data_IF_701208492953
#
_entry.id   IF_701208492953
#
_cell.length_a   1.000
_cell.length_b   1.000
_cell.length_c   1.000
_cell.angle_alpha   90.00
_cell.angle_beta   90.00
_cell.angle_gamma   90.00
#
_symmetry.space_group_name_H-M   'P 1'
#
loop_
_entity.id
_entity.type
_entity.pdbx_description
1 polymer ?
#
# COMPACT_ATOMS: atom_id res chain seq x y z
N UNK A 1 -30.02 -39.11 34.89
CA UNK A 1 -30.53 -38.47 33.10
C UNK A 1 -29.65 -37.74 33.27
N UNK A 2 -28.20 -37.49 32.35
CA UNK A 2 -27.24 -36.70 31.73
C UNK A 2 -27.84 -36.00 31.17
N UNK A 3 -27.74 -34.33 31.33
CA UNK A 3 -27.56 -33.43 29.93
C UNK A 3 -26.56 -32.94 30.80
N UNK A 4 -25.52 -33.21 30.28
CA UNK A 4 -23.99 -32.37 30.03
C UNK A 4 -23.98 -31.52 28.75
N UNK A 5 -24.31 -30.39 29.04
CA UNK A 5 -24.40 -28.85 28.28
C UNK A 5 -22.83 -29.33 27.40
N UNK A 6 -22.85 -29.55 26.49
CA UNK A 6 -21.46 -29.24 25.44
C UNK A 6 -21.66 -28.22 24.97
N UNK A 7 -21.04 -26.46 25.63
CA UNK A 7 -20.89 -25.12 25.07
C UNK A 7 -19.77 -25.89 23.64
N UNK A 8 -20.51 -25.69 22.37
CA UNK A 8 -19.76 -25.78 21.43
C UNK A 8 -19.65 -24.25 21.04
N UNK A 9 -18.35 -23.93 21.30
CA UNK A 9 -17.15 -22.47 21.40
C UNK A 9 -17.73 -22.58 19.93
N UNK A 10 -18.92 -21.43 19.28
CA UNK A 10 -18.65 -21.15 18.13
C UNK A 10 -17.04 -20.08 17.41
N UNK A 11 -16.61 -20.85 17.49
CA UNK A 11 -14.90 -20.13 16.98
C UNK A 11 -15.67 -19.21 16.34
N UNK A 12 -15.69 -18.12 16.26
CA UNK A 12 -15.78 -16.82 15.45
C UNK A 12 -14.58 -16.51 14.41
N UNK A 13 -14.42 -17.86 13.41
CA UNK A 13 -13.52 -17.74 12.65
C UNK A 13 -13.53 -16.22 11.84
N UNK A 14 -12.72 -15.16 12.53
CA UNK A 14 -12.16 -13.43 11.59
C UNK A 14 -11.07 -14.20 10.56
N UNK A 15 -12.15 -14.44 9.36
CA UNK A 15 -11.96 -13.66 7.99
C UNK A 15 -11.27 -12.76 7.95
N UNK A 16 -10.14 -13.00 8.17
CA UNK A 16 -8.68 -11.50 7.77
C UNK A 16 -9.00 -11.94 6.21
N UNK A 17 -9.91 -10.50 5.93
CA UNK A 17 -9.50 -10.50 4.01
C UNK A 17 -8.00 -9.30 4.07
N UNK A 18 -7.01 -10.53 3.55
CA UNK A 18 -5.60 -10.08 3.64
C UNK A 18 -5.47 -9.70 2.09
N UNK A 19 -7.21 -8.69 1.61
CA UNK A 19 -7.04 -8.83 0.11
C UNK A 19 -6.32 -7.62 -0.16
N UNK A 20 -5.44 -7.59 -1.31
CA UNK A 20 -5.08 -6.87 -2.34
C UNK A 20 -5.09 -5.74 -1.82
N UNK A 21 -4.53 -4.40 -1.53
CA UNK A 21 -5.07 -3.62 -1.44
C UNK A 21 -4.92 -2.82 -3.14
N UNK A 22 -6.17 -3.03 -3.92
CA UNK A 22 -6.54 -1.93 -4.56
C UNK A 22 -5.96 -1.02 -4.66
N UNK A 23 -5.67 0.01 -5.63
CA UNK A 23 -5.54 1.49 -5.47
C UNK A 23 -6.45 2.27 -4.47
N UNK A 24 -6.57 2.23 -3.47
CA UNK A 24 -7.72 3.13 -2.57
C UNK A 24 -7.67 4.49 -3.06
N UNK A 25 -8.47 5.23 -2.61
CA UNK A 25 -8.34 6.91 -2.35
C UNK A 25 -7.02 7.17 -1.51
N UNK A 26 -6.78 6.34 -1.03
CA UNK A 26 -5.42 6.86 0.43
C UNK A 26 -4.16 6.47 -0.79
N UNK A 27 -4.23 5.35 -1.45
CA UNK A 27 -2.63 4.66 -1.79
C UNK A 27 -2.03 6.05 -3.11
N UNK A 28 -2.35 6.70 -3.19
CA UNK A 28 -1.81 7.66 -3.95
C UNK A 28 -0.83 8.63 -3.28
N UNK A 29 -2.13 9.14 -2.21
CA UNK A 29 -1.28 9.82 -1.24
C UNK A 29 -0.40 9.28 -0.65
N UNK A 30 -0.42 7.82 0.24
CA UNK A 30 0.24 6.85 0.82
C UNK A 30 1.46 6.93 -0.26
N UNK A 31 1.57 6.16 -1.94
CA UNK A 31 2.57 6.08 -2.69
C UNK A 31 3.80 7.39 -2.42
N UNK A 32 3.23 8.65 -2.83
CA UNK A 32 4.17 9.57 -2.20
C UNK A 32 5.10 9.86 -1.44
N UNK A 33 4.49 9.29 -0.14
CA UNK A 33 5.15 9.92 1.31
C UNK A 33 4.94 8.67 2.18
N UNK A 34 4.76 7.18 1.91
CA UNK A 34 4.84 6.13 2.80
C UNK A 34 6.69 5.37 2.46
N UNK A 35 6.96 5.62 3.91
CA UNK A 35 7.87 4.54 4.13
C UNK A 35 8.63 3.66 3.38
N UNK A 36 7.10 3.25 3.15
CA UNK A 36 7.57 1.71 2.31
C UNK A 36 7.61 1.32 1.16
N UNK A 37 8.17 2.10 0.58
CA UNK A 37 9.12 1.44 -0.70
C UNK A 37 10.46 0.86 -0.57
N UNK A 38 10.16 -0.63 0.02
CA UNK A 38 10.10 -1.66 0.67
C UNK A 38 11.88 -1.72 -0.37
N UNK A 39 11.36 -2.18 -1.66
CA UNK A 39 12.85 -2.59 -2.65
C UNK A 39 13.23 -1.53 -3.27
N UNK A 40 13.22 -0.07 -2.60
CA UNK A 40 13.78 0.78 -3.30
C UNK A 40 15.27 1.00 -2.48
N UNK A 41 16.45 0.96 -3.10
CA UNK A 41 17.65 1.47 -3.01
C UNK A 41 18.26 2.90 -3.53
N UNK A 42 19.13 3.54 -2.35
CA UNK A 42 19.16 5.13 -2.92
C UNK A 42 20.50 4.62 -3.76
N UNK A 43 21.92 4.21 -2.91
CA UNK A 43 22.97 3.37 -3.72
C UNK A 43 23.34 2.11 -3.71
N UNK A 44 24.01 1.62 -4.76
CA UNK A 44 24.60 -0.33 -5.35
C UNK A 44 23.10 -0.02 -5.84
N UNK A 45 23.85 -1.29 -6.68
CA UNK A 45 22.90 -2.25 -7.45
C UNK A 45 23.06 -3.53 -6.42
N UNK A 46 21.50 -3.55 -6.31
CA UNK A 46 21.25 -4.67 -5.42
C UNK A 46 21.15 -6.13 -6.54
N UNK A 47 21.45 -7.11 -6.39
CA UNK A 47 20.90 -8.40 -6.50
C UNK A 47 19.58 -9.28 -6.09
N UNK A 48 19.46 -8.69 -4.81
CA UNK A 48 18.32 -9.42 -3.97
C UNK A 48 18.35 -8.37 -3.07
N UNK A 49 16.77 -8.58 -2.36
CA UNK A 49 16.21 -7.96 -1.12
C UNK A 49 15.47 -8.69 -0.38
N UNK A 50 15.81 -9.07 0.70
CA UNK A 50 14.61 -10.35 1.95
C UNK A 50 14.03 -8.80 2.68
N UNK A 51 13.21 -8.83 2.76
CA UNK A 51 12.23 -7.82 3.80
C UNK A 51 11.80 -8.64 4.90
N UNK A 52 11.76 -8.37 6.36
CA UNK A 52 10.88 -9.23 7.15
C UNK A 52 10.18 -8.21 7.94
N UNK A 53 8.71 -7.76 7.74
CA UNK A 53 7.89 -6.86 8.16
C UNK A 53 7.48 -7.60 9.63
N UNK A 54 6.90 -7.42 10.11
CA UNK A 54 6.62 -7.45 11.99
C UNK A 54 5.72 -6.13 12.10
N UNK A 55 4.16 -7.04 11.42
CA UNK A 55 3.01 -5.67 11.96
C UNK A 55 2.49 -6.03 13.59
N UNK A 56 2.18 -4.79 14.67
CA UNK A 56 1.86 -5.00 16.07
C UNK A 56 0.57 -4.78 15.96
N UNK A 57 -0.34 -5.58 15.62
CA UNK A 57 -1.57 -4.83 15.81
C UNK A 57 -2.19 -4.60 17.17
N UNK A 58 -3.37 -4.37 17.65
CA UNK A 58 -3.75 -3.40 18.99
C UNK A 58 -4.24 -4.63 19.51
N UNK A 59 -4.32 -5.97 18.94
CA UNK A 59 -4.37 -7.11 20.20
C UNK A 59 -3.25 -7.93 20.30
N UNK A 60 -2.25 -8.17 20.05
CA UNK A 60 -1.19 -8.64 19.88
C UNK A 60 -1.11 -9.55 19.16
N UNK A 61 -1.87 -9.28 17.89
CA UNK A 61 -1.59 -10.31 16.92
C UNK A 61 -0.42 -9.87 16.29
N UNK A 62 0.67 -10.56 16.11
CA UNK A 62 1.68 -10.50 15.01
C UNK A 62 1.55 -11.36 14.31
N UNK A 63 1.46 -10.53 12.50
CA UNK A 63 1.90 -10.99 11.65
C UNK A 63 3.11 -10.46 11.10
N UNK A 64 4.02 -12.08 10.47
CA UNK A 64 5.30 -11.64 9.57
C UNK A 64 5.35 -11.59 8.60
N UNK A 65 5.47 -10.86 7.80
CA UNK A 65 5.70 -11.01 6.34
C UNK A 65 7.06 -10.51 5.56
N UNK A 66 7.60 -11.83 4.76
CA UNK A 66 8.46 -12.01 4.50
C UNK A 66 8.41 -11.78 3.11
N UNK A 67 8.90 -10.66 2.39
CA UNK A 67 9.22 -10.29 1.06
C UNK A 67 10.36 -10.03 0.21
N UNK A 68 10.55 -11.31 -0.91
CA UNK A 68 11.80 -11.19 -1.62
C UNK A 68 12.05 -10.66 -2.40
N UNK A 69 12.57 -9.47 -2.85
CA UNK A 69 12.78 -9.33 -4.35
C UNK A 69 14.23 -9.42 -4.79
N UNK A 70 14.04 -10.10 -6.45
CA UNK A 70 14.69 -10.73 -7.23
C UNK A 70 14.92 -9.28 -8.45
N UNK A 71 15.66 -8.64 -8.36
CA UNK A 71 16.66 -7.68 -10.03
C UNK A 71 17.14 -8.52 -10.83
N UNK A 72 15.96 -8.89 -11.45
CA UNK A 72 16.72 -10.23 -12.72
C UNK A 72 17.33 -8.97 -13.72
N UNK A 73 16.57 -7.78 -14.01
CA UNK A 73 17.20 -6.99 -14.98
C UNK A 73 16.90 -5.49 -14.65
N UNK A 74 17.55 -4.44 -14.65
CA UNK A 74 17.03 -2.77 -14.96
C UNK A 74 15.81 -2.70 -15.08
N UNK A 75 14.76 -3.16 -15.38
CA UNK A 75 13.76 -3.11 -16.06
C UNK A 75 12.50 -4.25 -14.96
N UNK A 76 13.09 -5.22 -14.53
CA UNK A 76 12.49 -6.76 -14.31
C UNK A 76 12.38 -6.75 -12.73
N UNK A 77 11.61 -6.74 -11.66
CA UNK A 77 11.78 -7.64 -10.44
C UNK A 77 10.68 -8.56 -10.40
N UNK A 78 11.44 -9.92 -9.68
CA UNK A 78 10.33 -10.86 -9.16
C UNK A 78 10.13 -10.80 -8.12
N UNK A 79 9.37 -10.90 -7.53
CA UNK A 79 8.79 -10.71 -6.15
C UNK A 79 8.15 -11.95 -5.49
N UNK A 80 8.39 -12.54 -4.35
CA UNK A 80 7.88 -13.34 -3.67
C UNK A 80 7.29 -12.93 -2.29
N UNK A 81 5.92 -13.14 -2.29
CA UNK A 81 5.60 -12.99 -0.71
C UNK A 81 5.24 -14.17 0.65
N UNK A 82 5.33 -14.08 1.19
CA UNK A 82 5.20 -14.91 2.54
C UNK A 82 4.27 -14.64 3.74
N UNK A 83 3.04 -15.18 4.12
CA UNK A 83 3.11 -14.79 4.89
C UNK A 83 2.92 -16.12 5.88
N UNK A 84 3.53 -16.04 7.43
CA UNK A 84 4.07 -17.69 7.80
C UNK A 84 4.95 -18.43 7.26
N UNK A 85 5.27 -17.80 6.43
CA UNK A 85 6.40 -18.76 5.70
C UNK A 85 5.45 -20.08 4.56
N UNK A 86 4.40 -19.31 4.52
CA UNK A 86 3.98 -19.52 3.25
C UNK A 86 3.93 -18.53 2.07
N UNK A 87 3.72 -19.19 1.28
CA UNK A 87 3.85 -18.65 -0.24
C UNK A 87 2.20 -18.03 -0.26
N UNK A 88 2.13 -16.52 -0.19
CA UNK A 88 1.14 -15.76 -0.56
C UNK A 88 0.91 -15.34 -2.07
N UNK A 89 1.91 -14.52 -2.90
CA UNK A 89 1.95 -14.12 -3.55
C UNK A 89 3.18 -14.26 -4.21
N UNK A 90 3.51 -14.39 -5.97
CA UNK A 90 4.27 -14.60 -6.55
C UNK A 90 3.94 -13.04 -7.55
N UNK A 91 5.04 -12.50 -7.84
CA UNK A 91 4.80 -11.03 -8.94
C UNK A 91 5.74 -10.65 -9.43
N UNK A 92 5.74 -9.87 -10.77
CA UNK A 92 6.37 -9.40 -11.71
C UNK A 92 6.07 -8.13 -11.78
N UNK A 93 7.13 -7.50 -11.76
CA UNK A 93 7.38 -5.67 -11.97
C UNK A 93 7.63 -5.77 -12.93
N UNK A 94 7.09 -4.82 -14.27
CA UNK A 94 8.27 -4.37 -15.17
C UNK A 94 7.83 -3.20 -15.15
N UNK A 95 9.65 -2.11 -14.82
CA UNK A 95 9.67 -0.88 -15.19
C UNK A 95 10.21 -0.22 -16.14
N UNK A 96 9.65 0.74 -16.73
CA UNK A 96 10.77 1.96 -17.51
C UNK A 96 12.01 1.97 -16.98
N UNK A 97 12.36 3.03 -17.99
CA UNK A 97 13.80 3.65 -18.05
C UNK A 97 13.94 4.72 -17.01
N UNK A 98 12.95 4.90 -16.15
CA UNK A 98 13.08 5.83 -14.89
C UNK A 98 12.50 5.08 -13.70
N UNK A 99 12.06 3.73 -13.97
CA UNK A 99 11.49 3.18 -12.32
C UNK A 99 10.18 3.00 -12.29
N UNK A 100 9.88 3.55 -13.21
CA UNK A 100 7.79 3.55 -12.86
C UNK A 100 7.79 2.28 -13.44
N UNK A 101 6.65 1.29 -12.58
CA UNK A 101 5.73 0.40 -12.63
C UNK A 101 4.83 0.64 -13.76
N UNK A 102 5.67 0.05 -15.03
CA UNK A 102 4.39 0.00 -16.47
C UNK A 102 3.41 -1.17 -16.58
N UNK A 103 4.26 -2.27 -15.94
CA UNK A 103 3.51 -3.50 -16.14
C UNK A 103 3.43 -4.57 -14.49
N UNK A 104 2.55 -4.70 -14.21
CA UNK A 104 2.26 -5.34 -12.72
C UNK A 104 1.58 -6.84 -13.23
N UNK A 105 2.29 -8.32 -12.96
CA UNK A 105 1.45 -9.81 -12.66
C UNK A 105 1.58 -10.46 -11.60
N UNK A 106 1.00 -10.49 -11.01
CA UNK A 106 0.75 -11.13 -9.74
C UNK A 106 -0.33 -12.78 -9.55
N UNK A 107 0.24 -13.95 -9.31
CA UNK A 107 -0.19 -14.94 -9.12
C UNK A 107 -0.41 -14.87 -7.33
N UNK A 108 -1.84 -14.38 -6.97
CA UNK A 108 -2.67 -14.48 -5.69
C UNK A 108 -2.86 -15.28 -5.11
N UNK A 109 -2.88 -15.99 -3.71
CA UNK A 109 -3.26 -17.16 -2.92
C UNK A 109 -4.29 -16.51 -1.88
N UNK A 110 -5.65 -16.59 -2.44
CA UNK A 110 -6.70 -16.07 -1.72
C UNK A 110 -7.27 -17.31 -0.40
N UNK A 111 -7.74 -16.87 0.78
CA UNK A 111 -8.23 -17.75 1.73
C UNK A 111 -8.79 -19.00 1.62
N UNK A 112 -9.40 -19.42 0.44
CA UNK A 112 -9.86 -20.49 0.16
C UNK A 112 -8.61 -21.48 -0.48
N UNK A 113 -7.15 -20.88 -0.54
CA UNK A 113 -6.02 -21.69 -1.42
C UNK A 113 -6.17 -21.65 -2.68
N UNK A 114 -6.97 -21.00 -3.37
CA UNK A 114 -7.06 -20.87 -4.56
C UNK A 114 -5.95 -19.54 -5.22
N UNK A 115 -5.29 -20.02 -6.52
CA UNK A 115 -4.60 -18.83 -6.95
C UNK A 115 -5.00 -17.96 -7.90
N UNK A 116 -5.00 -16.97 -8.23
CA UNK A 116 -5.93 -15.86 -9.22
C UNK A 116 -4.61 -15.27 -9.75
N UNK A 117 -4.65 -14.86 -11.12
CA UNK A 117 -3.81 -13.93 -11.63
C UNK A 117 -4.16 -12.85 -11.97
N UNK A 118 -3.87 -11.15 -11.41
CA UNK A 118 -3.99 -10.61 -11.49
C UNK A 118 -3.17 -9.54 -12.83
N UNK A 119 -3.67 -8.96 -13.42
CA UNK A 119 -2.55 -8.09 -14.45
C UNK A 119 -3.15 -6.53 -14.34
N UNK A 120 -2.18 -5.75 -14.09
CA UNK A 120 -2.02 -4.55 -13.95
C UNK A 120 -1.47 -3.79 -15.32
N UNK A 121 -1.59 -2.84 -15.98
CA UNK A 121 -1.19 -1.93 -16.58
C UNK A 121 -1.13 -0.43 -16.48
N UNK A 122 0.08 0.00 -16.10
CA UNK A 122 0.14 1.47 -16.05
C UNK A 122 0.54 2.71 -17.19
N UNK A 123 -0.12 3.59 -17.35
CA UNK A 123 0.29 4.82 -18.32
C UNK A 123 0.56 5.96 -17.58
N UNK A 124 1.79 6.53 -18.06
CA UNK A 124 1.92 8.26 -17.39
C UNK A 124 1.76 9.09 -18.54
N UNK A 125 1.24 10.01 -18.54
CA UNK A 125 1.19 11.71 -19.11
C UNK A 125 2.01 12.33 -18.03
N UNK A 126 1.69 13.65 -18.61
CA UNK A 126 2.60 14.55 -18.08
C UNK A 126 1.72 15.09 -16.69
N UNK A 127 0.23 15.07 -16.37
CA UNK A 127 -0.26 15.04 -15.22
C UNK A 127 -1.19 14.27 -14.91
N UNK A 128 -1.15 13.52 -15.29
CA UNK A 128 -2.02 11.81 -15.41
C UNK A 128 -1.33 10.37 -15.31
N UNK A 129 -2.16 9.74 -14.70
CA UNK A 129 -1.41 8.36 -13.99
C UNK A 129 -3.02 7.34 -14.29
N UNK A 130 -2.69 6.60 -15.20
CA UNK A 130 -3.48 5.66 -15.95
C UNK A 130 -3.40 4.22 -15.20
N UNK A 131 -4.28 3.49 -14.70
CA UNK A 131 -3.86 1.78 -14.20
C UNK A 131 -4.95 1.11 -14.63
N UNK A 132 -5.38 0.10 -15.55
CA UNK A 132 -5.87 -0.76 -15.99
C UNK A 132 -5.92 -1.85 -15.45
N UNK A 133 -6.86 -2.79 -15.17
CA UNK A 133 -6.68 -4.39 -14.78
C UNK A 133 -7.39 -4.90 -15.80
N UNK A 134 -6.73 -6.13 -15.89
CA UNK A 134 -7.08 -6.90 -17.25
C UNK A 134 -7.68 -8.09 -16.44
N UNK A 135 -8.81 -8.69 -17.09
CA UNK A 135 -9.19 -9.79 -16.64
C UNK A 135 -8.65 -11.19 -17.64
N UNK A 136 -8.93 -12.50 -17.22
CA UNK A 136 -8.47 -13.21 -17.94
C UNK A 136 -8.77 -13.34 -19.52
N UNK A 137 -9.45 -12.74 -20.28
CA UNK A 137 -9.64 -12.95 -21.68
C UNK A 137 -9.18 -11.41 -21.98
N UNK A 138 -8.64 -10.76 -21.64
CA UNK A 138 -7.39 -9.40 -21.91
C UNK A 138 -8.44 -8.10 -22.22
N UNK A 139 -9.44 -7.88 -21.33
CA UNK A 139 -10.33 -7.11 -21.11
C UNK A 139 -10.10 -6.21 -20.10
N UNK A 140 -9.85 -4.77 -20.53
CA UNK A 140 -10.24 -4.41 -19.32
C UNK A 140 -11.71 -4.39 -18.38
N UNK A 141 -11.46 -4.32 -17.27
CA UNK A 141 -12.54 -4.54 -16.25
C UNK A 141 -12.68 -3.79 -14.94
N UNK A 142 -11.48 -2.62 -15.10
CA UNK A 142 -11.15 -1.72 -13.81
C UNK A 142 -10.30 -0.91 -14.24
N UNK A 143 -10.57 0.36 -14.37
CA UNK A 143 -9.49 1.41 -14.81
C UNK A 143 -9.69 2.69 -13.78
N UNK A 144 -8.23 2.98 -13.46
CA UNK A 144 -8.24 3.97 -12.04
C UNK A 144 -7.27 5.19 -12.95
N UNK A 145 -7.75 6.68 -12.74
CA UNK A 145 -7.55 7.67 -13.53
C UNK A 145 -7.24 8.58 -11.97
N UNK A 146 -5.48 9.08 -12.03
CA UNK A 146 -5.23 9.97 -11.47
C UNK A 146 -4.60 11.61 -11.84
N UNK A 147 -5.32 12.06 -11.57
CA UNK A 147 -5.02 13.67 -11.98
C UNK A 147 -4.52 14.05 -11.30
N UNK A 148 -3.29 15.20 -11.66
CA UNK A 148 -2.40 15.64 -10.58
C UNK A 148 -2.14 17.44 -10.80
N UNK A 149 -1.54 18.15 -10.22
CA UNK A 149 -1.42 19.54 -10.22
C UNK A 149 0.02 19.68 -10.70
N UNK A 150 0.28 20.72 -11.02
CA UNK A 150 2.04 21.33 -11.16
C UNK A 150 3.03 20.75 -10.15
N UNK A 151 2.53 20.42 -9.04
CA UNK A 151 3.57 20.28 -8.07
C UNK A 151 3.88 18.71 -7.73
N UNK A 152 3.08 17.68 -8.49
CA UNK A 152 2.59 16.46 -8.82
C UNK A 152 1.76 15.95 -7.28
N UNK A 153 0.94 16.78 -6.94
CA UNK A 153 -0.35 16.11 -5.99
C UNK A 153 -1.62 15.98 -6.46
N UNK A 154 -2.16 15.01 -6.25
CA UNK A 154 -3.33 14.19 -6.82
C UNK A 154 -4.49 15.42 -6.53
N UNK A 155 -4.99 15.46 -7.79
CA UNK A 155 -6.19 16.52 -7.71
C UNK A 155 -7.79 15.47 -7.45
N UNK A 156 -7.74 14.80 -8.50
CA UNK A 156 -8.79 13.97 -9.17
C UNK A 156 -8.32 12.60 -8.55
N UNK A 157 -9.10 11.64 -8.63
CA UNK A 157 -9.17 10.39 -9.14
C UNK A 157 -10.20 9.44 -9.09
N UNK A 158 -10.36 8.78 -10.06
CA UNK A 158 -11.58 8.16 -10.39
C UNK A 158 -11.14 6.92 -10.58
N UNK A 159 -12.27 6.26 -10.38
CA UNK A 159 -12.39 4.62 -9.96
C UNK A 159 -13.49 4.22 -10.79
N UNK A 160 -13.29 3.15 -12.31
CA UNK A 160 -14.38 2.74 -12.71
C UNK A 160 -14.25 1.29 -12.55
N UNK A 161 -15.63 1.04 -12.21
CA UNK A 161 -15.33 -0.65 -12.31
C UNK A 161 -16.24 -1.29 -13.27
N UNK A 162 -16.54 -2.22 -14.04
CA UNK A 162 -17.11 -2.96 -15.13
C UNK A 162 -16.78 -4.27 -14.86
N UNK A 163 -18.01 -5.13 -14.62
CA UNK A 163 -18.35 -6.28 -14.45
C UNK A 163 -19.61 -6.45 -14.80
N UNK A 164 -19.97 -7.88 -14.84
CA UNK A 164 -21.37 -8.54 -15.65
C UNK A 164 -22.13 -8.23 -14.44
N UNK A 165 -21.92 -8.10 -12.95
CA UNK A 165 -23.21 -8.10 -12.01
C UNK A 165 -22.90 -7.23 -11.13
N UNK A 166 -21.57 -6.15 -11.31
CA UNK A 166 -21.32 -5.14 -10.24
C UNK A 166 -20.61 -3.94 -11.51
N UNK A 167 -21.40 -2.65 -11.33
CA UNK A 167 -20.48 -1.19 -12.31
C UNK A 167 -20.33 -0.57 -11.09
N UNK A 168 -19.40 0.23 -11.24
CA UNK A 168 -19.16 1.04 -10.19
C UNK A 168 -18.12 2.20 -10.54
N UNK A 169 -18.73 3.15 -10.19
CA UNK A 169 -18.28 4.18 -10.70
C UNK A 169 -17.69 5.36 -9.17
N UNK A 170 -16.54 5.65 -9.07
CA UNK A 170 -16.22 6.70 -7.85
C UNK A 170 -14.67 7.41 -7.91
N UNK A 171 -15.45 8.57 -7.69
CA UNK A 171 -14.44 10.00 -7.49
C UNK A 171 -14.02 10.35 -5.84
N UNK A 172 -12.74 10.71 -6.12
CA UNK A 172 -12.07 11.41 -5.06
C UNK A 172 -11.87 13.05 -5.68
N UNK A 173 -11.82 13.71 -4.91
CA UNK A 173 -11.60 15.26 -5.09
C UNK A 173 -10.35 15.65 -4.10
N UNK A 174 -9.65 16.59 -3.77
CA UNK A 174 -8.31 16.93 -3.03
C UNK A 174 -8.74 18.40 -3.28
N UNK A 175 -9.01 18.88 -2.16
CA UNK A 175 -9.03 20.41 -1.78
C UNK A 175 -7.57 20.52 -1.00
N UNK A 176 -6.80 21.18 -1.40
CA UNK A 176 -5.25 21.10 -0.49
C UNK A 176 -5.42 22.85 0.28
N UNK A 177 -6.34 23.77 -0.36
CA UNK A 177 -6.92 24.74 0.31
C UNK A 177 -7.15 24.46 1.55
N UNK A 178 -8.21 23.83 1.85
CA UNK A 178 -9.01 23.57 2.94
C UNK A 178 -8.40 22.05 3.69
N UNK A 179 -7.53 21.67 3.31
CA UNK A 179 -7.10 20.25 4.14
C UNK A 179 -8.39 18.90 4.27
N UNK A 180 -8.54 18.97 3.31
CA UNK A 180 -10.15 17.65 2.96
C UNK A 180 -10.13 17.14 1.42
N UNK A 181 -10.72 16.29 1.72
CA UNK A 181 -11.17 15.67 -0.08
C UNK A 181 -12.26 15.12 0.59
N UNK A 182 -12.88 15.14 -0.61
CA UNK A 182 -14.87 14.78 -1.09
C UNK A 182 -14.69 13.13 -1.75
N UNK A 183 -15.20 12.11 -1.37
CA UNK A 183 -15.27 10.91 -1.76
C UNK A 183 -16.84 10.61 -2.08
N UNK A 184 -17.15 10.32 -3.32
CA UNK A 184 -18.36 10.50 -4.20
C UNK A 184 -18.36 9.00 -4.83
N UNK A 185 -19.71 8.38 -4.58
CA UNK A 185 -20.37 7.23 -5.13
C UNK A 185 -20.90 7.21 -5.51
N UNK A 186 -21.58 6.94 -6.75
CA UNK A 186 -22.19 6.61 -8.53
C UNK A 186 -23.02 5.87 -8.54
N UNK A 187 -24.38 5.35 -8.71
CA UNK A 187 -24.98 4.56 -8.52
C UNK A 187 -24.93 3.80 -10.21
N UNK A 188 -25.63 3.16 -10.83
CA UNK A 188 -25.58 2.60 -12.42
C UNK A 188 -26.26 3.66 -12.95
N UNK A 189 -27.07 4.76 -13.07
CA UNK A 189 -27.68 5.77 -13.64
C UNK A 189 -26.91 6.62 -13.90
N UNK A 190 -25.54 7.00 -13.21
CA UNK A 190 -24.47 7.63 -13.06
C UNK A 190 -25.14 9.35 -12.15
N UNK A 191 -26.11 8.55 -11.06
CA UNK A 191 -26.40 9.68 -10.18
C UNK A 191 -25.39 9.77 -9.34
N UNK A 192 -25.45 10.48 -8.33
CA UNK A 192 -24.93 10.64 -6.81
C UNK A 192 -25.24 9.79 -5.76
N UNK A 193 -24.97 8.94 -5.18
CA UNK A 193 -25.43 8.12 -4.37
C UNK A 193 -24.81 7.84 -2.82
N UNK A 194 -23.53 8.37 -2.34
CA UNK A 194 -22.96 8.63 -1.11
C UNK A 194 -21.91 9.88 -1.77
N UNK A 195 -21.88 10.67 -0.77
CA UNK A 195 -20.62 11.98 -0.07
C UNK A 195 -20.42 11.53 0.84
N UNK A 196 -19.26 11.39 1.09
CA UNK A 196 -18.31 11.14 1.86
C UNK A 196 -16.79 12.28 2.38
N UNK A 197 -17.13 13.41 3.28
CA UNK A 197 -16.02 14.34 3.47
C UNK A 197 -14.67 13.78 4.47
N UNK A 198 -13.62 14.02 3.74
CA UNK A 198 -12.58 12.88 4.86
C UNK A 198 -11.11 14.41 5.37
N UNK A 199 -10.16 14.55 5.63
CA UNK A 199 -9.24 15.32 6.28
C UNK A 199 -7.94 14.75 5.61
N UNK A 200 -7.31 15.83 5.03
CA UNK A 200 -5.78 15.97 4.44
C UNK A 200 -4.85 16.94 5.52
N UNK A 201 -3.82 16.17 6.09
CA UNK A 201 -3.04 16.86 6.53
C UNK A 201 -2.04 17.17 5.77
N UNK A 202 -1.64 18.66 5.59
CA UNK A 202 -1.14 19.12 4.48
C UNK A 202 0.58 18.99 5.12
N UNK A 203 0.58 19.65 6.22
CA UNK A 203 1.98 19.24 7.15
C UNK A 203 2.35 18.61 8.00
N UNK A 204 2.17 17.05 6.99
CA UNK A 204 2.10 15.88 7.91
C UNK A 204 3.59 15.26 7.63
N UNK A 205 4.44 15.72 6.61
CA UNK A 205 6.00 15.73 7.19
C UNK A 205 6.58 16.68 8.08
N UNK A 206 7.06 16.00 9.26
CA UNK A 206 7.34 16.92 10.46
C UNK A 206 8.87 17.45 10.07
N UNK A 207 9.80 15.88 10.32
CA UNK A 207 11.47 16.04 10.23
C UNK A 207 11.81 15.07 9.16
N UNK A 208 12.81 15.25 8.86
CA UNK A 208 13.52 14.15 8.22
C UNK A 208 15.31 14.11 8.65
N UNK A 209 15.73 13.42 8.11
CA UNK A 209 17.25 12.74 8.56
C UNK A 209 17.78 13.57 7.56
N UNK A 210 19.47 13.27 7.61
CA UNK A 210 20.37 13.91 6.61
C UNK A 210 20.21 12.85 5.65
N UNK A 211 19.95 11.71 5.38
CA UNK A 211 19.39 10.91 3.88
C UNK A 211 18.61 11.26 3.32
N UNK A 212 17.19 12.08 4.29
CA UNK A 212 16.05 12.45 3.46
C UNK A 212 15.22 11.87 3.80
N UNK A 213 15.13 10.89 4.70
CA UNK A 213 13.80 9.63 4.77
C UNK A 213 13.27 10.50 6.64
N UNK A 214 11.98 10.51 6.16
CA UNK A 214 11.08 11.02 6.98
C UNK A 214 11.34 10.26 8.75
N UNK A 215 11.68 11.06 9.43
CA UNK A 215 11.79 10.48 10.94
C UNK A 215 10.43 11.12 12.44
N UNK A 216 10.04 11.98 11.77
CA UNK A 216 8.47 12.51 12.17
C UNK A 216 7.48 13.03 10.87
N UNK A 217 6.32 12.35 11.54
CA UNK A 217 5.20 12.63 10.45
C UNK A 217 3.78 12.75 11.09
N UNK A 218 2.82 13.10 10.66
CA UNK A 218 1.26 13.13 11.33
C UNK A 218 1.00 11.97 10.60
N UNK A 219 -0.15 11.94 10.33
CA UNK A 219 -0.97 10.67 9.42
C UNK A 219 -0.79 11.81 8.66
N UNK A 220 -1.21 11.18 7.29
CA UNK A 220 -1.79 12.29 6.22
C UNK A 220 -3.32 12.41 6.15
N UNK A 221 -3.73 11.71 7.03
CA UNK A 221 -5.52 11.64 6.78
C UNK A 221 -6.08 11.71 8.00
N UNK A 222 -5.25 12.17 8.88
CA UNK A 222 -5.57 12.59 10.42
C UNK A 222 -5.94 14.09 10.17
N UNK A 223 -7.25 14.70 11.16
CA UNK A 223 -6.83 15.57 11.48
C UNK A 223 -6.02 16.55 12.16
N UNK A 224 -5.11 17.83 12.23
CA UNK A 224 -3.67 17.99 12.16
C UNK A 224 -4.30 18.57 13.66
N UNK A 225 -5.44 18.60 14.52
CA UNK A 225 -5.97 18.57 15.57
C UNK A 225 -5.45 17.68 16.44
N UNK A 226 -5.78 15.93 16.00
CA UNK A 226 -5.98 14.76 16.94
C UNK A 226 -3.89 14.67 17.49
N UNK A 227 -3.65 15.45 17.17
CA UNK A 227 -1.94 15.47 17.06
C UNK A 227 -0.86 14.13 17.80
N UNK A 228 -1.71 12.67 16.85
CA UNK A 228 -1.20 11.92 16.47
C UNK A 228 0.08 11.77 15.94
N UNK A 229 1.11 11.59 16.22
CA UNK A 229 2.55 11.73 15.77
C UNK A 229 2.97 10.38 15.76
N UNK A 230 3.96 9.84 14.32
CA UNK A 230 4.63 8.78 13.82
C UNK A 230 6.24 9.17 13.76
N UNK A 231 6.38 8.39 15.31
CA UNK A 231 8.21 8.82 15.31
C UNK A 231 8.61 7.43 14.22
N UNK A 232 9.70 7.44 13.52
CA UNK A 232 10.47 6.80 12.48
C UNK A 232 11.92 6.73 12.70
N UNK A 233 12.25 5.37 13.58
CA UNK A 233 13.54 5.32 13.52
C UNK A 233 14.42 4.37 12.36
N UNK A 234 15.74 4.55 12.42
CA UNK A 234 16.44 3.97 10.80
C UNK A 234 18.09 3.36 11.58
N UNK A 235 18.12 2.32 11.00
CA UNK A 235 19.30 1.94 11.08
C UNK A 235 19.93 1.51 9.48
N UNK A 236 21.07 1.94 9.17
CA UNK A 236 21.50 2.01 7.44
C UNK A 236 22.84 0.95 7.56
N UNK A 237 22.92 0.51 6.19
CA UNK A 237 24.44 0.11 5.85
C UNK A 237 24.98 1.17 4.98
N UNK A 238 26.37 0.73 5.19
CA UNK A 238 27.64 1.18 4.66
C UNK A 238 27.50 1.69 2.86
N UNK A 239 26.01 1.95 2.34
CA UNK A 239 25.81 2.26 0.76
C UNK A 239 24.73 3.39 1.01
N UNK A 240 24.76 4.18 2.96
CA UNK A 240 23.72 4.86 3.35
C UNK A 240 22.03 4.04 2.97
N UNK A 241 21.96 3.00 2.83
CA UNK A 241 20.42 2.14 2.52
C UNK A 241 20.23 1.93 3.65
N UNK A 242 18.80 2.28 4.05
CA UNK A 242 18.01 1.67 5.39
C UNK A 242 17.93 0.15 5.33
N UNK A 243 18.36 -0.62 6.87
CA UNK A 243 18.41 -2.01 6.92
C UNK A 243 17.16 -2.45 7.88
N UNK A 244 16.92 -1.37 8.89
CA UNK A 244 16.18 -1.44 9.75
C UNK A 244 15.06 0.05 9.73
N UNK A 245 13.91 -0.55 10.16
CA UNK A 245 12.91 0.75 10.43
C UNK A 245 11.56 0.22 11.30
N UNK A 246 11.82 1.30 12.12
CA UNK A 246 11.24 1.00 13.61
C UNK A 246 10.24 2.07 13.30
N UNK A 247 8.63 1.79 13.31
CA UNK A 247 7.48 2.93 13.40
C UNK A 247 7.07 3.10 14.98
N UNK A 248 6.80 4.02 15.40
CA UNK A 248 6.29 4.21 16.82
C UNK A 248 4.93 5.67 16.58
N UNK A 249 4.27 4.81 17.52
CA UNK A 249 3.18 5.74 17.34
C UNK A 249 2.96 6.26 18.57
N UNK A 250 2.69 7.82 18.99
CA UNK A 250 3.31 8.64 19.87
C UNK A 250 2.07 9.54 19.89
N UNK A 251 1.26 9.23 21.14
CA UNK A 251 -0.37 10.36 21.26
C UNK A 251 0.01 11.02 22.61
N UNK A 252 1.19 11.59 22.60
CA UNK A 252 1.36 12.22 24.03
C UNK A 252 2.10 11.90 24.86
N UNK A 253 1.06 11.17 25.71
CA UNK A 253 1.29 10.42 27.26
C UNK A 253 1.49 8.99 26.98
N UNK A 254 1.78 8.23 25.32
CA UNK A 254 1.93 6.76 25.03
C UNK A 254 2.67 7.03 23.57
N UNK A 255 3.41 5.90 24.17
CA UNK A 255 4.17 5.38 22.45
C UNK A 255 4.00 4.10 22.83
N UNK A 256 3.84 3.71 21.63
CA UNK A 256 3.84 2.28 20.87
C UNK A 256 4.53 1.75 19.60
N UNK A 257 5.38 0.94 19.80
CA UNK A 257 5.80 0.40 18.41
C UNK A 257 4.70 -0.80 17.54
N UNK A 258 4.68 0.27 16.59
CA UNK A 258 3.46 -0.52 15.29
C UNK A 258 4.05 -1.07 14.63
N UNK A 259 5.30 -1.34 14.19
CA UNK A 259 5.64 -2.30 12.88
C UNK A 259 7.24 -1.56 13.22
N UNK A 260 8.09 -2.83 13.03
CA UNK A 260 9.31 -3.24 12.41
C UNK A 260 9.58 -3.56 10.96
N UNK A 261 10.63 -3.13 10.90
CA UNK A 261 11.15 -4.00 9.39
C UNK A 261 12.60 -4.02 9.34
N UNK A 262 12.30 -5.29 8.81
CA UNK A 262 14.42 -5.61 8.56
C UNK A 262 14.45 -5.47 7.19
N UNK A 263 15.69 -5.16 6.41
CA UNK A 263 15.95 -5.68 4.91
C UNK A 263 17.52 -6.08 5.02
N UNK A 264 17.59 -7.44 4.52
CA UNK A 264 19.04 -7.99 3.63
C UNK A 264 18.72 -7.36 2.40
N UNK A 265 19.92 -6.60 2.13
CA UNK A 265 20.01 -5.97 0.53
C UNK A 265 21.84 -6.66 0.03
N UNK A 266 21.66 -7.83 -0.88
CA UNK A 266 22.51 -8.47 -1.19
C UNK A 266 22.99 -7.24 -2.44
N UNK A 267 23.87 -7.12 -2.46
CA UNK A 267 24.44 -5.91 -3.59
C UNK A 267 25.34 -6.66 -4.62
N UNK A 268 25.63 -6.23 -6.15
CA UNK A 268 26.43 -7.11 -7.48
C UNK A 268 28.09 -6.62 -6.67
N UNK A 269 28.57 -7.68 -6.83
CA UNK A 269 29.98 -7.29 -6.40
C UNK A 269 30.61 -6.33 -7.36
#
# INVERSE_FOLDING_TARGET
MKIIFFIISLTTVSFLQAQEQEPTVYSEIFDNYSPRNYYRVKNGQPNNLTINDTIILNKSETWIEKNIYTFESPNKILVKKFRNDSLAKDEIYKLDSIGRLINYEGNIKYSKGEWYITRLNFTYESNKKIIEKINRFGKIHMRYEVEYDSLKNPIILRDIIVGPDYTKLESVKYDYKHGIFTHMDFNYDGNLSKEEEGYINLDYVIDRNKFGDITRMYWMTSNKQDNIIYDIEYVYDQFNNWIKMVKILNTGNTKKVYSKTYRKINYNN
#
